data_IF_930218154794
#
_entry.id   IF_930218154794
#
_cell.length_a   1.000
_cell.length_b   1.000
_cell.length_c   1.000
_cell.angle_alpha   90.00
_cell.angle_beta   90.00
_cell.angle_gamma   90.00
#
_symmetry.space_group_name_H-M   'P 1'
#
loop_
_entity.id
_entity.type
_entity.pdbx_description
1 polymer ?
#
# COMPACT_ATOMS: atom_id res chain seq x y z
N UNK A 1 -15.20 10.33 -8.59
CA UNK A 1 -14.79 8.74 -8.42
C UNK A 1 -12.70 8.76 -8.34
N UNK A 2 -12.97 8.05 -6.88
CA UNK A 2 -11.20 7.56 -6.49
C UNK A 2 -11.20 6.78 -7.58
N UNK A 3 -10.14 6.80 -8.68
CA UNK A 3 -9.60 6.28 -9.03
C UNK A 3 -8.92 4.62 -8.47
N UNK A 4 -9.18 3.56 -8.65
CA UNK A 4 -7.89 3.14 -7.93
C UNK A 4 -6.94 2.71 -8.61
N UNK A 5 -5.90 2.85 -8.56
CA UNK A 5 -4.40 2.53 -9.03
C UNK A 5 -4.17 1.25 -8.13
N UNK A 6 -3.36 1.17 -9.52
CA UNK A 6 -2.53 -0.78 -8.95
C UNK A 6 -0.80 -0.56 -9.25
N UNK A 7 -0.33 -1.15 -8.39
CA UNK A 7 1.35 -1.29 -8.84
C UNK A 7 1.48 -2.50 -8.08
N UNK A 8 2.78 -2.89 -8.84
CA UNK A 8 3.89 -3.90 -8.69
C UNK A 8 4.81 -3.86 -7.25
N UNK A 9 5.08 -4.81 -6.73
CA UNK A 9 5.95 -4.92 -6.12
C UNK A 9 7.37 -5.17 -6.65
N UNK A 10 8.57 -4.57 -6.60
CA UNK A 10 10.08 -4.68 -7.05
C UNK A 10 10.29 -5.96 -6.21
N UNK A 11 11.37 -6.43 -6.54
CA UNK A 11 12.51 -7.45 -5.75
C UNK A 11 12.74 -7.57 -4.48
N UNK A 12 12.48 -6.38 -3.74
CA UNK A 12 12.64 -6.31 -2.66
C UNK A 12 11.37 -6.20 -1.49
N UNK A 13 10.29 -6.53 -2.28
CA UNK A 13 8.93 -6.51 -2.01
C UNK A 13 8.31 -4.43 -1.77
N UNK A 14 8.97 -4.25 -2.15
CA UNK A 14 8.38 -2.24 -2.38
C UNK A 14 7.77 -1.70 -3.12
N UNK A 15 6.80 -1.32 -3.04
CA UNK A 15 5.73 -0.89 -4.27
C UNK A 15 6.12 0.83 -3.91
N UNK A 16 5.51 1.88 -4.85
CA UNK A 16 5.61 3.14 -5.46
C UNK A 16 4.53 3.20 -6.05
N UNK A 17 3.27 3.89 -6.02
CA UNK A 17 2.33 4.30 -6.66
C UNK A 17 1.91 5.99 -6.49
N UNK A 18 2.05 6.36 -7.72
CA UNK A 18 1.35 8.09 -7.82
C UNK A 18 -0.12 7.85 -7.91
N UNK A 19 -0.92 8.84 -6.57
CA UNK A 19 -2.47 8.69 -6.51
C UNK A 19 -2.46 9.52 -7.64
N UNK A 20 -3.18 9.23 -9.00
CA UNK A 20 -3.32 9.80 -10.10
C UNK A 20 -4.50 10.28 -10.27
N UNK A 21 -4.79 11.85 -10.82
CA UNK A 21 -6.18 12.42 -10.47
C UNK A 21 -6.40 12.88 -8.91
N UNK A 22 -5.53 12.58 -8.09
CA UNK A 22 -5.51 13.27 -6.95
C UNK A 22 -4.96 14.31 -7.09
N UNK A 23 -5.71 15.78 -6.49
CA UNK A 23 -4.50 16.99 -6.45
C UNK A 23 -5.49 17.25 -4.66
N UNK A 24 -4.79 17.55 -3.76
CA UNK A 24 -4.99 18.06 -2.42
C UNK A 24 -5.89 19.68 -2.77
N UNK A 25 -6.58 19.42 -2.46
CA UNK A 25 -7.59 20.84 -2.82
C UNK A 25 -7.31 21.56 -1.16
N UNK A 26 -7.84 20.73 -0.57
CA UNK A 26 -8.40 21.38 1.03
C UNK A 26 -7.29 20.54 1.84
N UNK A 27 -6.12 21.02 2.92
CA UNK A 27 -5.41 20.47 3.69
C UNK A 27 -5.79 19.77 4.64
N UNK A 28 -6.78 19.59 5.10
CA UNK A 28 -7.25 19.37 6.41
C UNK A 28 -8.79 18.04 5.75
N UNK A 29 -9.16 18.33 4.53
CA UNK A 29 -10.83 17.99 4.66
C UNK A 29 -10.61 16.64 3.52
N UNK A 30 -9.50 16.40 2.43
CA UNK A 30 -8.85 15.74 1.27
C UNK A 30 -7.88 15.23 1.99
N UNK A 31 -7.37 14.82 2.91
CA UNK A 31 -6.19 14.54 3.82
C UNK A 31 -6.46 12.79 3.30
N UNK A 32 -5.33 12.48 2.22
CA UNK A 32 -5.05 11.07 1.82
C UNK A 32 -5.35 9.97 3.10
N UNK A 33 -5.08 10.50 4.43
CA UNK A 33 -4.96 9.57 5.53
C UNK A 33 -6.37 9.04 6.00
N UNK A 34 -7.44 10.20 5.15
CA UNK A 34 -8.88 9.01 5.95
C UNK A 34 -9.53 8.58 4.94
N UNK A 35 -9.26 8.57 3.04
CA UNK A 35 -9.78 8.59 2.11
C UNK A 35 -9.35 7.35 1.05
N UNK A 36 -7.93 7.39 1.42
CA UNK A 36 -7.31 5.94 0.81
C UNK A 36 -6.87 4.65 1.50
N UNK A 37 -6.65 3.55 0.98
CA UNK A 37 -6.35 2.54 2.17
C UNK A 37 -5.51 1.54 0.84
N UNK A 38 -4.67 0.80 1.16
CA UNK A 38 -3.96 -0.44 0.41
C UNK A 38 -4.45 -1.70 0.60
N UNK A 39 -4.69 -2.45 -0.16
CA UNK A 39 -4.69 -3.64 -0.08
C UNK A 39 -4.01 -4.99 -1.16
N UNK A 40 -3.50 -5.79 -0.14
CA UNK A 40 -3.07 -7.14 -1.37
C UNK A 40 -4.09 -7.45 -2.89
N UNK A 41 -3.63 -7.31 -4.08
CA UNK A 41 -4.38 -8.18 -4.98
C UNK A 41 -4.42 -9.52 -5.75
N UNK A 42 -2.94 -9.65 -5.80
CA UNK A 42 -2.45 -10.79 -6.28
C UNK A 42 -0.81 -11.11 -5.54
N UNK A 43 -0.81 -12.53 -5.88
CA UNK A 43 0.73 -12.87 -5.82
C UNK A 43 1.50 -13.59 -7.15
N UNK A 44 3.08 -13.13 -7.00
CA UNK A 44 3.38 -13.98 -8.00
C UNK A 44 3.33 -16.01 -7.86
N UNK A 45 3.59 -15.76 -6.25
CA UNK A 45 4.11 -17.02 -6.08
C UNK A 45 2.65 -17.87 -5.54
N UNK A 46 2.12 -18.89 -6.07
CA UNK A 46 1.44 -19.93 -6.10
C UNK A 46 1.05 -20.46 -4.81
N UNK A 47 2.40 -20.89 -3.93
CA UNK A 47 2.09 -21.01 -2.27
C UNK A 47 2.07 -19.98 -1.79
N UNK A 48 1.86 -19.37 -1.85
CA UNK A 48 1.88 -17.56 -0.97
C UNK A 48 0.86 -16.71 -1.65
N UNK A 49 -0.21 -17.32 -2.18
CA UNK A 49 -1.15 -16.60 -2.29
C UNK A 49 -2.37 -16.09 -1.71
N UNK A 50 -2.34 -16.91 -0.98
CA UNK A 50 -3.52 -16.37 0.16
C UNK A 50 -3.22 -14.95 0.53
N UNK A 51 -4.80 -14.34 0.68
CA UNK A 51 -4.63 -13.18 1.55
C UNK A 51 -4.44 -13.17 3.06
N UNK A 52 -3.72 -12.30 3.43
CA UNK A 52 -3.61 -12.54 5.31
C UNK A 52 -4.10 -10.65 5.81
N UNK A 53 -4.38 -11.03 6.99
CA UNK A 53 -4.90 -9.49 7.60
C UNK A 53 -3.49 -9.21 8.15
N UNK A 54 -2.48 -9.14 8.21
CA UNK A 54 -1.45 -8.49 8.27
C UNK A 54 -1.72 -6.59 8.06
N UNK A 55 -1.52 -6.32 9.53
CA UNK A 55 -1.61 -4.90 9.08
C UNK A 55 -3.07 -4.20 8.36
N UNK A 56 -4.03 -4.68 8.63
CA UNK A 56 -5.56 -4.71 7.76
C UNK A 56 -5.21 -4.57 5.93
N UNK A 57 -4.28 -5.69 5.77
CA UNK A 57 -4.62 -5.91 4.56
C UNK A 57 -5.60 -6.44 3.31
N UNK A 58 -6.32 -7.06 4.19
CA UNK A 58 -7.73 -7.78 3.52
C UNK A 58 -8.39 -6.45 3.52
N UNK A 59 -8.89 -5.64 4.71
CA UNK A 59 -9.74 -4.55 4.48
C UNK A 59 -9.40 -3.23 4.16
N UNK A 60 -7.88 -2.75 4.07
CA UNK A 60 -7.36 -1.92 3.54
C UNK A 60 -6.76 -1.03 4.72
N UNK A 61 -5.33 -1.38 4.48
CA UNK A 61 -4.15 -0.74 5.79
C UNK A 61 -4.05 0.70 5.19
N UNK A 62 -4.64 1.36 6.27
CA UNK A 62 -4.52 3.44 6.25
C UNK A 62 -2.49 3.74 6.02
N UNK A 63 -3.44 4.69 5.21
CA UNK A 63 -2.13 5.38 4.85
C UNK A 63 -1.67 6.28 6.31
N UNK A 64 -0.27 6.10 6.69
CA UNK A 64 0.49 6.83 7.07
C UNK A 64 1.28 7.93 6.71
N UNK A 65 1.14 9.28 7.16
CA UNK A 65 2.24 10.59 7.21
C UNK A 65 3.65 10.32 7.58
N UNK A 66 4.95 10.04 7.30
CA UNK A 66 6.13 10.32 7.77
C UNK A 66 6.90 11.22 7.73
N UNK A 67 6.15 12.40 7.73
CA UNK A 67 6.53 13.19 6.84
C UNK A 67 7.61 14.09 6.02
N UNK A 68 7.39 12.44 5.44
CA UNK A 68 8.71 12.47 4.00
C UNK A 68 8.10 13.43 3.17
N UNK A 69 8.86 14.21 2.25
CA UNK A 69 8.23 14.44 1.18
C UNK A 69 9.50 14.45 0.08
N UNK A 70 9.13 14.52 -1.54
CA UNK A 70 9.86 13.89 -2.57
C UNK A 70 9.89 15.67 -2.98
N UNK A 71 11.35 16.21 -3.71
CA UNK A 71 11.71 17.20 -4.05
C UNK A 71 11.63 16.75 -5.63
N UNK A 72 11.24 16.71 -5.91
CA UNK A 72 11.52 16.84 -8.01
C UNK A 72 11.32 17.91 -8.55
N UNK A 73 12.32 18.24 -9.78
CA UNK A 73 12.44 19.12 -10.56
C UNK A 73 11.68 20.57 -10.51
N UNK A 74 10.30 20.03 -10.77
CA UNK A 74 9.06 20.37 -10.81
C UNK A 74 8.11 20.75 -9.89
N UNK A 75 8.45 19.51 -9.22
CA UNK A 75 7.09 19.38 -8.49
C UNK A 75 7.54 19.00 -6.55
N UNK A 76 6.90 19.18 -6.13
CA UNK A 76 6.70 18.93 -4.46
C UNK A 76 5.78 17.55 -4.26
N UNK A 77 6.28 16.48 -3.63
CA UNK A 77 5.43 15.47 -3.36
C UNK A 77 5.12 15.13 -1.88
N UNK A 78 4.38 14.85 -1.14
CA UNK A 78 3.81 14.22 0.05
C UNK A 78 3.93 12.54 -0.25
N UNK A 79 4.88 12.11 0.82
CA UNK A 79 4.82 10.25 1.04
C UNK A 79 4.60 9.97 1.79
N UNK A 80 3.36 9.27 1.38
CA UNK A 80 2.51 8.45 2.86
C UNK A 80 2.82 6.73 1.94
N UNK A 81 3.13 6.34 3.77
CA UNK A 81 3.64 4.86 3.91
C UNK A 81 2.10 4.04 4.57
N UNK A 82 2.10 2.83 3.82
CA UNK A 82 1.06 2.12 4.92
C UNK A 82 1.93 0.86 5.16
N UNK A 83 1.30 0.25 6.48
CA UNK A 83 2.40 -0.83 7.29
C UNK A 83 2.41 -2.21 6.33
N UNK A 84 3.40 -2.60 6.51
CA UNK A 84 4.00 -3.93 5.74
C UNK A 84 3.04 -5.40 5.14
N UNK A 85 2.48 -5.19 4.33
CA UNK A 85 1.68 -6.27 3.66
C UNK A 85 2.11 -7.96 3.78
N UNK A 86 1.37 -8.59 4.04
CA UNK A 86 1.43 -10.31 3.65
C UNK A 86 0.67 -10.69 2.74
N UNK A 87 1.12 -12.12 2.38
CA UNK A 87 0.13 -13.25 1.85
C UNK A 87 0.55 -14.18 2.83
N UNK A 88 -0.27 -15.09 2.95
CA UNK A 88 0.37 -16.05 3.58
C UNK A 88 0.80 -17.45 2.35
N UNK A 89 0.82 -18.78 3.01
CA UNK A 89 0.68 -20.24 2.09
C UNK A 89 0.11 -20.68 2.72
N UNK A 90 -1.38 -21.65 1.22
CA UNK A 90 -2.08 -21.87 1.70
C UNK A 90 -2.34 -23.02 2.59
N UNK A 91 -1.02 -24.08 2.69
CA UNK A 91 -0.44 -24.88 3.95
C UNK A 91 0.64 -24.39 4.50
N UNK A 92 0.10 -24.25 5.91
CA UNK A 92 1.04 -24.29 7.40
C UNK A 92 1.78 -25.41 7.67
N UNK A 93 3.16 -25.89 6.93
CA UNK A 93 3.65 -26.89 7.50
C UNK A 93 4.00 -26.76 8.85
N UNK A 94 3.76 -27.59 10.32
CA UNK A 94 4.25 -27.01 11.48
C UNK A 94 5.61 -27.94 11.29
N UNK A 95 6.92 -27.30 11.37
CA UNK A 95 8.03 -27.49 11.58
C UNK A 95 8.58 -26.54 12.22
N UNK A 96 8.07 -27.03 13.59
CA UNK A 96 8.40 -26.64 14.54
C UNK A 96 9.00 -28.29 14.93
N UNK A 97 10.58 -28.49 14.83
CA UNK A 97 11.02 -29.50 14.65
C UNK A 97 12.73 -29.31 16.20
#
# INVERSE_FOLDING_TARGET
MFGGGGSHTDLKGYFYAQLEGFKMAHSILDHPLHGCHVKLVSSPLANCSDLSNVNNGLYGAPLRSENKRLLGRNYEAVIYAAGPLAFRPSHCSNTHS
#
